data_IF_361428905882
#
_entry.id   IF_361428905882
#
_cell.length_a   1.000
_cell.length_b   1.000
_cell.length_c   1.000
_cell.angle_alpha   90.00
_cell.angle_beta   90.00
_cell.angle_gamma   90.00
#
_symmetry.space_group_name_H-M   'P 1'
#
loop_
_entity.id
_entity.type
_entity.pdbx_description
1 polymer ?
#
# COMPACT_ATOMS: atom_id res chain seq x y z
N UNK A 1 -22.37 3.01 3.25
CA UNK A 1 -21.78 3.87 4.34
C UNK A 1 -20.81 4.66 3.50
N UNK A 2 -20.40 5.51 4.02
CA UNK A 2 -19.21 6.71 3.44
C UNK A 2 -17.75 6.02 3.31
N UNK A 3 -17.96 5.70 4.43
CA UNK A 3 -16.42 4.59 5.26
C UNK A 3 -16.13 3.56 4.07
N UNK A 4 -16.94 3.01 3.63
CA UNK A 4 -16.57 1.95 2.15
C UNK A 4 -16.49 2.41 1.23
N UNK A 5 -17.17 3.38 0.80
CA UNK A 5 -16.79 4.22 -0.41
C UNK A 5 -15.49 4.77 -0.46
N UNK A 6 -15.36 5.73 0.94
CA UNK A 6 -13.46 5.99 0.89
C UNK A 6 -12.45 4.85 0.66
N UNK A 7 -12.71 3.57 1.22
CA UNK A 7 -11.62 2.72 1.21
C UNK A 7 -12.10 2.21 -0.80
N UNK A 8 -13.11 2.13 -1.01
CA UNK A 8 -13.50 1.62 -2.21
C UNK A 8 -12.35 2.82 -3.46
N UNK A 9 -12.72 3.82 -3.00
CA UNK A 9 -12.06 5.30 -3.51
C UNK A 9 -10.60 4.84 -3.55
N UNK A 10 -10.06 4.89 -2.22
CA UNK A 10 -8.48 5.02 -2.18
C UNK A 10 -7.74 3.31 -2.82
N UNK A 11 -8.42 1.67 -2.83
CA UNK A 11 -8.23 0.76 -3.11
C UNK A 11 -8.18 0.70 -4.79
N UNK A 12 -9.27 1.40 -5.52
CA UNK A 12 -9.43 1.71 -6.75
C UNK A 12 -8.17 3.00 -7.47
N UNK A 13 -7.94 3.72 -6.23
CA UNK A 13 -6.48 5.15 -6.89
C UNK A 13 -5.50 3.99 -6.68
N UNK A 14 -5.04 3.12 -5.94
CA UNK A 14 -4.05 2.51 -5.85
C UNK A 14 -3.86 1.61 -7.08
N UNK A 15 -4.67 0.89 -6.70
CA UNK A 15 -4.98 -0.34 -8.00
C UNK A 15 -4.96 0.63 -9.35
N UNK A 16 -5.62 0.88 -9.68
CA UNK A 16 -5.68 1.54 -10.81
C UNK A 16 -4.17 2.47 -11.28
N UNK A 17 -3.93 3.14 -10.38
CA UNK A 17 -2.49 3.77 -10.61
C UNK A 17 -1.53 2.37 -10.66
N UNK A 18 -1.35 1.15 -10.15
CA UNK A 18 -0.49 -0.03 -10.43
C UNK A 18 -0.60 -0.54 -11.79
N UNK A 19 -1.89 -0.42 -12.19
CA UNK A 19 -2.34 -1.15 -13.38
C UNK A 19 -2.06 -0.26 -14.73
N UNK A 20 -1.89 0.96 -15.05
CA UNK A 20 -1.56 2.83 -15.58
C UNK A 20 -0.16 2.66 -15.49
N UNK A 21 0.40 2.63 -14.45
CA UNK A 21 2.24 3.05 -14.41
C UNK A 21 3.04 1.25 -14.44
N UNK A 22 2.29 -0.06 -14.91
CA UNK A 22 3.09 -1.31 -14.61
C UNK A 22 4.23 -0.95 -15.97
N UNK A 23 4.15 -0.24 -16.77
CA UNK A 23 5.57 -0.05 -17.94
C UNK A 23 5.92 1.18 -17.94
N UNK A 24 5.63 1.92 -17.18
CA UNK A 24 6.67 3.28 -16.61
C UNK A 24 8.31 3.06 -16.33
N UNK A 25 8.87 3.99 -16.49
CA UNK A 25 10.14 4.07 -16.26
C UNK A 25 10.96 3.94 -14.66
N UNK A 26 12.12 3.71 -14.65
CA UNK A 26 12.28 3.20 -12.96
C UNK A 26 12.23 4.63 -12.19
N UNK A 27 12.10 5.64 -12.84
CA UNK A 27 12.10 6.92 -11.89
C UNK A 27 10.42 7.18 -11.24
N UNK A 28 9.49 7.15 -12.33
CA UNK A 28 7.82 7.04 -11.90
C UNK A 28 7.56 5.92 -11.47
N UNK A 29 8.27 4.72 -11.32
CA UNK A 29 8.26 3.22 -10.73
C UNK A 29 8.87 3.62 -9.29
N UNK A 30 9.84 4.55 -9.07
CA UNK A 30 10.35 4.56 -7.80
C UNK A 30 9.80 5.88 -6.83
N UNK A 31 8.79 6.77 -7.50
CA UNK A 31 7.61 7.54 -7.09
C UNK A 31 6.66 6.83 -6.87
N UNK A 32 5.99 6.08 -7.61
CA UNK A 32 4.86 5.25 -7.26
C UNK A 32 5.25 4.38 -6.39
N UNK A 33 6.25 3.78 -6.03
CA UNK A 33 6.54 2.60 -5.08
C UNK A 33 6.46 3.43 -3.28
N UNK A 34 7.13 4.90 -3.29
CA UNK A 34 7.14 5.60 -2.32
C UNK A 34 5.39 5.48 -1.72
N UNK A 35 5.12 6.17 -2.66
CA UNK A 35 3.00 6.49 -2.37
C UNK A 35 2.89 5.20 -1.71
N UNK A 36 2.91 4.00 -2.62
CA UNK A 36 2.80 3.11 -1.85
C UNK A 36 3.03 2.52 -0.75
N UNK A 37 4.41 2.38 -0.70
CA UNK A 37 5.15 2.10 1.07
C UNK A 37 4.34 2.87 2.24
N UNK A 38 4.32 4.02 1.84
CA UNK A 38 3.47 5.45 3.02
C UNK A 38 1.88 4.97 3.40
N UNK A 39 1.35 4.82 2.22
CA UNK A 39 0.41 4.54 1.91
C UNK A 39 -0.36 2.96 2.90
N UNK A 40 0.41 2.24 2.53
CA UNK A 40 0.12 0.57 2.95
C UNK A 40 0.44 0.54 4.61
N UNK A 41 1.64 1.08 4.94
CA UNK A 41 1.80 1.45 6.12
C UNK A 41 1.25 2.13 7.46
N UNK A 42 0.30 3.07 6.73
CA UNK A 42 -0.98 4.15 7.57
C UNK A 42 -2.04 3.09 7.58
N UNK A 43 -2.29 2.56 6.58
CA UNK A 43 -3.48 2.09 6.49
C UNK A 43 -3.50 0.72 7.04
N UNK A 44 -2.31 -0.49 7.09
CA UNK A 44 -2.06 -1.43 8.25
C UNK A 44 -1.97 -0.87 9.47
N UNK A 45 -1.64 0.27 9.85
CA UNK A 45 -1.24 0.54 11.25
C UNK A 45 -3.02 1.36 11.76
N UNK A 46 -3.22 1.96 10.25
CA UNK A 46 -4.86 2.50 11.27
C UNK A 46 -5.89 1.01 11.28
N UNK A 47 -5.74 -0.08 10.70
CA UNK A 47 -6.26 -1.57 10.72
C UNK A 47 -6.31 -2.04 11.82
N UNK A 48 -4.64 -2.04 11.97
CA UNK A 48 -4.49 -2.84 13.62
C UNK A 48 -4.87 -2.15 14.67
N UNK A 49 -4.83 -0.87 14.62
CA UNK A 49 -5.08 0.13 15.89
C UNK A 49 -6.44 -0.35 16.48
N UNK A 50 -7.74 -0.38 15.49
CA UNK A 50 -9.28 -0.63 15.15
C UNK A 50 -9.10 -1.62 15.62
N UNK A 51 -8.09 -3.06 15.45
CA UNK A 51 -8.26 -4.33 15.74
C UNK A 51 -8.48 -4.13 16.82
N UNK A 52 -7.29 -3.79 17.31
CA UNK A 52 -6.80 -4.11 19.03
C UNK A 52 -7.78 -3.01 20.19
N UNK A 53 -8.69 -2.08 19.43
CA UNK A 53 -9.90 -1.79 20.09
C UNK A 53 -11.31 -2.88 20.12
N UNK A 54 -11.28 -3.94 19.38
CA UNK A 54 -12.22 -4.76 19.22
C UNK A 54 -12.94 -5.16 18.07
N UNK A 55 -12.38 -4.76 17.04
CA UNK A 55 -12.91 -4.11 15.54
C UNK A 55 -13.26 -5.57 15.07
N UNK A 56 -14.43 -5.45 13.70
CA UNK A 56 -14.36 -6.95 13.14
C UNK A 56 -13.68 -7.57 13.15
N UNK A 57 -13.72 -9.21 13.09
CA UNK A 57 -12.92 -9.89 12.85
C UNK A 57 -12.10 -9.71 11.53
N UNK A 58 -13.22 -9.83 9.95
CA UNK A 58 -12.93 -9.20 9.06
C UNK A 58 -11.68 -8.49 8.93
N UNK A 59 -11.57 -7.34 9.95
CA UNK A 59 -10.72 -6.56 10.00
C UNK A 59 -9.30 -7.21 10.15
N UNK A 60 -9.09 -8.33 10.73
CA UNK A 60 -7.54 -8.98 10.55
C UNK A 60 -7.53 -9.48 9.20
N UNK A 61 -8.31 -9.82 8.10
CA UNK A 61 -7.73 -10.05 6.92
C UNK A 61 -7.37 -8.84 5.90
N UNK A 62 -8.12 -8.03 6.50
CA UNK A 62 -7.46 -6.11 5.98
C UNK A 62 -6.41 -5.84 6.37
N UNK A 63 -5.96 -6.34 7.27
CA UNK A 63 -4.62 -5.77 7.89
C UNK A 63 -3.84 -6.92 7.86
N UNK A 64 -3.65 -7.90 7.62
CA UNK A 64 -2.92 -9.14 6.61
C UNK A 64 -2.57 -9.12 4.92
N UNK A 65 -3.57 -8.46 4.14
CA UNK A 65 -3.86 -8.01 2.65
C UNK A 65 -2.47 -6.63 2.69
N UNK A 66 -3.01 -6.19 3.65
CA UNK A 66 -2.19 -4.35 3.52
C UNK A 66 -0.92 -4.43 3.89
N UNK A 67 -0.52 -5.57 5.22
CA UNK A 67 0.90 -5.56 5.13
C UNK A 67 1.62 -5.97 4.60
N UNK A 68 1.21 -7.51 3.78
CA UNK A 68 1.44 -8.36 2.69
C UNK A 68 2.19 -7.33 1.76
N UNK A 69 1.32 -6.77 0.91
CA UNK A 69 1.91 -5.40 0.52
C UNK A 69 2.76 -4.77 0.44
N UNK A 70 2.38 -4.29 1.94
CA UNK A 70 3.46 -3.14 2.45
C UNK A 70 4.92 -3.82 2.70
N UNK A 71 5.17 -5.19 2.46
CA UNK A 71 5.77 -5.96 2.66
C UNK A 71 6.77 -6.29 1.28
N UNK A 72 5.96 -6.29 0.50
CA UNK A 72 6.53 -6.35 -0.96
C UNK A 72 7.02 -4.98 -1.75
N UNK A 73 6.19 -4.19 -1.12
CA UNK A 73 6.86 -2.80 -1.76
C UNK A 73 8.47 -1.90 -1.18
N UNK A 74 8.24 -2.85 -0.06
CA UNK A 74 9.52 -2.28 1.17
C UNK A 74 10.22 -2.74 0.17
N UNK A 75 10.31 -4.61 0.26
CA UNK A 75 11.49 -5.50 -0.16
C UNK A 75 11.85 -4.52 -2.12
N UNK A 76 11.01 -3.99 -2.58
CA UNK A 76 11.35 -3.27 -4.07
C UNK A 76 11.56 -2.24 -4.26
N UNK A 77 11.98 -1.28 -2.63
CA UNK A 77 12.41 -0.11 -2.34
C UNK A 77 13.33 -0.34 -2.08
N UNK A 78 13.61 -1.10 -1.24
CA UNK A 78 15.49 -1.15 -0.77
C UNK A 78 15.92 -1.56 -1.66
N UNK A 79 15.39 -2.74 -2.94
CA UNK A 79 16.56 -3.19 -3.87
C UNK A 79 16.47 -1.40 -5.03
N UNK A 80 15.16 -0.50 -4.93
CA UNK A 80 15.77 0.08 -5.88
C UNK A 80 16.81 1.15 -5.65
N UNK A 81 16.89 1.17 -3.80
CA UNK A 81 17.65 2.12 -2.83
C UNK A 81 19.19 1.38 -3.32
N UNK A 82 19.58 0.10 -3.61
CA UNK A 82 20.78 -0.42 -3.73
C UNK A 82 21.54 -0.19 -5.07
N UNK A 83 20.43 -0.05 -5.90
CA UNK A 83 20.62 0.47 -7.40
C UNK A 83 21.06 2.03 -7.27
N UNK A 84 22.55 2.09 -6.79
CA UNK A 84 23.17 3.79 -7.35
C UNK A 84 23.28 3.64 -8.47
N UNK A 85 22.50 4.64 -8.93
CA UNK A 85 22.40 5.23 -10.90
C UNK A 85 23.71 5.94 -10.59
N UNK A 86 24.38 5.69 -11.32
CA UNK A 86 25.68 6.59 -11.54
C UNK A 86 25.44 8.33 -12.05
#
# INVERSE_FOLDING_TARGET
PLSTRLVAAALFGIGIESYVGRNAGVESFRAMLNLKVIWSATAALGVLWSQLEGGPPAGWGVFAIFAGFHLVWLRYRLLLRGEVTP
#
